data_IF_666995509333
#
_entry.id   IF_666995509333
#
_cell.length_a   1.000
_cell.length_b   1.000
_cell.length_c   1.000
_cell.angle_alpha   90.00
_cell.angle_beta   90.00
_cell.angle_gamma   90.00
#
_symmetry.space_group_name_H-M   'P 1'
#
loop_
_entity.id
_entity.type
_entity.pdbx_description
1 polymer ?
#
# COMPACT_ATOMS: atom_id res chain seq x y z
N UNK A 1 20.08 -6.65 -21.01
CA UNK A 1 21.27 -5.89 -21.93
C UNK A 1 21.16 -5.45 -23.21
N UNK A 2 21.03 -4.03 -23.47
CA UNK A 2 20.97 -3.77 -25.19
C UNK A 2 22.14 -3.07 -25.20
N UNK A 3 22.85 -3.80 -26.19
CA UNK A 3 23.79 -3.07 -27.23
C UNK A 3 23.83 -2.24 -27.93
N UNK A 4 24.11 -0.97 -27.54
CA UNK A 4 24.45 -0.06 -28.30
C UNK A 4 25.46 0.45 -29.35
N UNK A 5 25.58 0.05 -30.51
CA UNK A 5 26.48 0.64 -31.42
C UNK A 5 26.72 2.21 -30.99
N UNK A 6 27.76 2.90 -30.90
CA UNK A 6 27.78 4.48 -31.22
C UNK A 6 28.77 4.43 -32.52
N UNK A 7 28.49 5.01 -33.43
CA UNK A 7 28.90 5.39 -34.67
C UNK A 7 29.28 6.89 -35.01
N UNK A 8 30.33 7.06 -34.43
CA UNK A 8 30.88 8.57 -34.48
C UNK A 8 31.51 8.78 -35.88
N UNK A 9 30.78 9.28 -36.97
CA UNK A 9 30.92 9.96 -38.10
C UNK A 9 32.08 11.33 -38.01
N UNK A 10 33.08 11.04 -38.47
CA UNK A 10 34.19 12.18 -38.85
C UNK A 10 34.41 12.84 -40.13
N UNK A 11 34.18 14.18 -40.45
CA UNK A 11 34.13 14.45 -41.93
C UNK A 11 35.63 14.72 -42.24
N UNK A 12 36.73 13.73 -42.65
CA UNK A 12 37.87 13.58 -42.91
C UNK A 12 38.42 12.56 -43.01
N UNK A 13 40.02 12.26 -43.50
CA UNK A 13 39.96 10.87 -43.72
C UNK A 13 40.54 10.15 -42.57
N UNK A 14 39.55 8.99 -42.54
CA UNK A 14 39.79 8.18 -41.66
C UNK A 14 41.22 7.25 -41.52
N UNK A 15 42.09 7.43 -40.96
CA UNK A 15 43.13 6.40 -40.71
C UNK A 15 42.93 4.99 -39.60
N UNK A 16 41.80 5.24 -39.28
CA UNK A 16 41.37 4.14 -38.53
C UNK A 16 39.89 3.74 -37.80
N UNK A 17 39.08 2.83 -37.55
CA UNK A 17 37.61 3.19 -37.25
C UNK A 17 37.90 2.29 -35.52
N UNK A 18 37.31 3.10 -35.13
CA UNK A 18 37.51 2.73 -33.45
C UNK A 18 36.19 2.49 -33.19
N UNK A 19 35.90 1.00 -33.09
CA UNK A 19 34.70 0.54 -32.53
C UNK A 19 34.96 0.58 -31.11
N UNK A 20 33.81 0.72 -30.70
CA UNK A 20 33.93 0.76 -28.93
C UNK A 20 32.69 0.69 -28.75
N UNK A 21 32.11 -0.63 -27.86
CA UNK A 21 31.02 -1.37 -27.47
C UNK A 21 30.92 -0.63 -26.13
N UNK A 22 29.84 -0.04 -26.18
CA UNK A 22 29.00 0.87 -24.95
C UNK A 22 28.11 -0.47 -24.19
N UNK A 23 28.29 -1.66 -23.28
CA UNK A 23 27.25 -1.44 -22.62
C UNK A 23 26.53 -0.89 -21.72
N UNK A 24 25.52 -0.59 -21.87
CA UNK A 24 24.63 0.02 -20.85
C UNK A 24 24.07 -1.35 -19.86
N UNK A 25 24.40 -1.30 -18.41
CA UNK A 25 23.33 -1.98 -17.89
C UNK A 25 22.14 -1.57 -17.01
N UNK A 26 21.19 -1.90 -17.28
CA UNK A 26 19.97 -1.17 -16.59
C UNK A 26 19.83 -1.60 -15.38
N UNK A 27 20.14 -1.25 -14.53
CA UNK A 27 19.56 -1.75 -12.89
C UNK A 27 18.16 -2.09 -12.78
N UNK A 28 17.25 -2.91 -12.44
CA UNK A 28 15.93 -2.79 -12.22
C UNK A 28 15.70 -2.48 -10.56
N UNK A 29 15.53 -1.32 -10.62
CA UNK A 29 15.21 -1.04 -8.80
C UNK A 29 14.50 -1.79 -8.40
N UNK A 30 14.73 -2.53 -7.73
CA UNK A 30 13.55 -2.87 -6.64
C UNK A 30 13.46 -2.90 -5.11
N UNK A 31 12.62 -2.45 -4.19
CA UNK A 31 12.59 -2.30 -2.65
C UNK A 31 11.39 -2.94 -2.32
N UNK A 32 11.57 -3.67 -0.75
CA UNK A 32 9.87 -4.02 -0.01
C UNK A 32 9.97 -2.66 0.87
N UNK A 33 8.67 -2.73 0.97
CA UNK A 33 7.77 -1.78 1.91
C UNK A 33 7.51 -2.56 3.43
N UNK A 34 7.47 -1.87 4.50
CA UNK A 34 6.84 -2.49 5.57
C UNK A 34 6.35 -1.35 6.69
N UNK A 35 5.40 -2.19 6.80
CA UNK A 35 4.12 -0.97 8.05
C UNK A 35 4.26 -1.71 9.40
N UNK A 36 3.98 -1.15 10.21
CA UNK A 36 3.51 -1.19 11.21
C UNK A 36 2.22 -0.33 12.14
N UNK A 37 1.16 -1.85 12.43
CA UNK A 37 -0.18 -1.56 12.58
C UNK A 37 -0.36 -1.74 14.01
N UNK A 38 -1.06 -0.63 14.41
CA UNK A 38 -1.09 -0.43 15.87
C UNK A 38 -2.30 0.52 16.51
N UNK A 39 -2.93 0.36 17.30
CA UNK A 39 -4.31 1.08 17.64
C UNK A 39 -4.07 2.05 18.62
N UNK A 40 -4.52 2.80 18.29
CA UNK A 40 -4.75 4.18 19.81
C UNK A 40 -6.04 3.66 20.39
N UNK A 41 -5.39 3.52 21.57
CA UNK A 41 -6.91 3.10 22.36
C UNK A 41 -7.49 4.38 23.19
N UNK A 42 -6.75 5.66 23.22
CA UNK A 42 -6.51 6.72 23.86
C UNK A 42 -6.17 6.41 25.44
N UNK A 43 -5.36 5.51 25.72
CA UNK A 43 -4.77 5.35 26.78
C UNK A 43 -3.33 5.66 26.13
N UNK A 44 -2.02 5.30 27.11
CA UNK A 44 -0.54 6.06 26.94
C UNK A 44 0.04 5.15 26.19
N UNK A 45 -0.81 3.98 25.89
CA UNK A 45 0.27 2.44 25.09
C UNK A 45 -0.65 2.27 23.41
N UNK A 46 0.17 2.32 22.43
CA UNK A 46 -0.29 1.68 21.37
C UNK A 46 -0.31 0.40 21.68
N UNK A 47 -1.64 -0.32 20.82
CA UNK A 47 -1.43 -1.65 20.81
C UNK A 47 -1.43 -2.07 19.37
N UNK A 48 -0.42 -3.26 19.51
CA UNK A 48 -0.24 -3.48 18.04
C UNK A 48 -1.10 -4.45 17.53
N UNK A 49 -1.64 -4.69 16.22
CA UNK A 49 -2.62 -5.55 15.66
C UNK A 49 -2.12 -6.57 14.73
N UNK A 50 -3.00 -7.66 15.11
CA UNK A 50 -2.38 -8.48 14.06
C UNK A 50 -3.28 -8.80 13.06
N UNK A 51 -3.08 -9.40 12.14
CA UNK A 51 -4.26 -9.61 11.34
C UNK A 51 -4.62 -8.62 10.27
N UNK A 52 -4.10 -7.00 10.41
CA UNK A 52 -4.52 -6.74 9.19
C UNK A 52 -4.09 -7.13 8.01
N UNK A 53 -4.98 -6.40 6.96
CA UNK A 53 -4.37 -7.23 5.61
C UNK A 53 -4.41 -5.76 4.71
N UNK A 54 -3.28 -5.73 3.30
CA UNK A 54 -2.96 -4.88 2.99
C UNK A 54 -2.83 -5.19 1.37
N UNK A 55 -3.45 -4.48 0.38
CA UNK A 55 -2.92 -4.55 -0.76
C UNK A 55 -2.79 -3.59 -1.82
N UNK A 56 -1.59 -4.01 -2.58
CA UNK A 56 -1.07 -2.65 -3.28
C UNK A 56 -1.74 -2.82 -4.76
N UNK A 57 -1.42 -0.99 -4.79
CA UNK A 57 -2.16 -1.04 -6.54
C UNK A 57 -1.25 -0.07 -7.32
N UNK A 58 -0.49 -0.58 -8.69
CA UNK A 58 0.55 0.45 -9.58
C UNK A 58 -0.72 1.48 -9.92
N UNK A 59 -0.25 2.61 -9.29
CA UNK A 59 -0.65 3.87 -9.62
C UNK A 59 -1.09 4.12 -11.25
N UNK A 60 0.31 3.75 -12.19
CA UNK A 60 0.23 4.05 -13.34
C UNK A 60 -0.76 2.98 -14.04
N UNK A 61 -1.26 1.81 -13.19
CA UNK A 61 -2.29 1.14 -13.98
C UNK A 61 -3.53 1.27 -13.76
N UNK A 62 -4.08 2.47 -13.20
CA UNK A 62 -5.16 2.66 -12.42
C UNK A 62 -5.79 3.77 -12.86
N UNK A 63 -7.36 3.54 -13.53
CA UNK A 63 -7.92 4.93 -14.27
C UNK A 63 -8.12 5.72 -12.82
N UNK A 64 -8.65 7.10 -13.23
CA UNK A 64 -8.05 8.18 -12.12
C UNK A 64 -10.45 8.54 -12.63
N UNK A 65 -11.25 8.19 -11.70
CA UNK A 65 -12.85 8.80 -11.66
C UNK A 65 -12.93 10.01 -11.70
N UNK A 66 -14.21 10.69 -12.59
CA UNK A 66 -14.91 11.55 -12.54
C UNK A 66 -15.03 12.34 -10.67
N UNK A 67 -14.37 13.16 -10.28
CA UNK A 67 -14.14 13.66 -9.16
C UNK A 67 -12.54 13.67 -8.65
N UNK A 68 -12.35 12.87 -9.01
CA UNK A 68 -11.03 12.68 -9.03
C UNK A 68 -10.62 10.87 -7.46
N UNK A 69 -9.71 10.81 -7.39
CA UNK A 69 -9.19 9.32 -6.80
C UNK A 69 -9.10 8.26 -7.45
N UNK A 70 -8.96 7.17 -7.11
CA UNK A 70 -8.64 5.85 -8.14
C UNK A 70 -9.74 4.82 -8.33
N UNK A 71 -10.24 4.32 -9.86
CA UNK A 71 -10.57 3.13 -9.70
C UNK A 71 -9.84 1.86 -9.36
N UNK A 72 -10.61 1.24 -8.25
CA UNK A 72 -9.72 0.06 -7.80
C UNK A 72 -10.71 -1.30 -7.82
N UNK A 73 -11.97 -1.05 -8.60
CA UNK A 73 -13.02 -1.95 -8.46
C UNK A 73 -12.94 -2.74 -9.66
N UNK A 74 -11.95 -2.03 -10.70
CA UNK A 74 -11.39 -2.76 -12.05
C UNK A 74 -9.88 -3.35 -11.88
N UNK A 75 -9.24 -2.75 -10.83
CA UNK A 75 -7.96 -2.78 -11.12
C UNK A 75 -7.31 -4.04 -10.36
N UNK A 76 -6.53 -4.89 -10.75
CA UNK A 76 -5.70 -6.02 -10.83
C UNK A 76 -4.73 -5.33 -9.28
N UNK A 77 -4.15 -5.86 -8.53
CA UNK A 77 -3.61 -5.52 -7.28
C UNK A 77 -2.37 -6.50 -7.40
N UNK A 78 -0.99 -5.65 -7.01
CA UNK A 78 0.10 -6.59 -7.02
C UNK A 78 0.77 -7.73 -6.56
N UNK A 79 1.45 -8.72 -6.65
CA UNK A 79 1.92 -9.46 -5.91
C UNK A 79 3.21 -8.32 -4.63
N UNK A 80 2.44 -8.83 -3.46
CA UNK A 80 2.98 -8.73 -2.63
C UNK A 80 3.90 -9.70 -1.64
N UNK A 81 3.47 -11.21 -1.98
CA UNK A 81 3.92 -11.97 -0.98
C UNK A 81 5.10 -13.21 -2.26
N UNK A 82 5.83 -13.96 -1.45
CA UNK A 82 6.82 -14.71 -1.78
C UNK A 82 6.08 -16.23 -2.58
N UNK A 83 4.79 -16.39 -2.49
CA UNK A 83 4.18 -17.55 -3.08
C UNK A 83 3.19 -16.85 -4.20
N UNK A 84 3.00 -15.68 -4.46
CA UNK A 84 1.88 -14.84 -5.56
C UNK A 84 0.92 -14.08 -4.58
N UNK A 85 0.91 -14.32 -2.95
CA UNK A 85 0.15 -13.51 -2.49
C UNK A 85 -0.17 -12.08 -2.60
N UNK A 86 -1.45 -11.35 -3.18
CA UNK A 86 -1.76 -10.43 -3.15
C UNK A 86 -2.15 -9.44 -2.18
N UNK A 87 -2.31 -9.87 -0.70
CA UNK A 87 -2.69 -9.10 0.15
C UNK A 87 -1.28 -9.49 1.15
N UNK A 88 -1.11 -9.05 1.71
CA UNK A 88 0.16 -9.28 3.29
C UNK A 88 -0.94 -8.45 4.42
N UNK A 89 -0.75 -9.67 5.69
CA UNK A 89 -1.00 -9.81 7.07
C UNK A 89 -0.06 -9.17 7.88
N UNK A 90 -0.06 -8.35 8.37
CA UNK A 90 0.24 -8.25 10.00
C UNK A 90 0.53 -9.44 11.29
N UNK A 91 1.73 -9.60 11.48
CA UNK A 91 1.46 -10.32 12.27
C UNK A 91 1.65 -9.95 13.93
N UNK A 92 1.53 -10.66 15.05
CA UNK A 92 1.56 -10.72 16.23
C UNK A 92 2.35 -9.12 16.57
N UNK A 93 3.29 -8.53 16.11
CA UNK A 93 3.87 -7.64 15.80
C UNK A 93 3.40 -6.21 15.55
N UNK A 94 2.38 -6.64 14.86
CA UNK A 94 1.75 -5.55 13.96
C UNK A 94 2.58 -5.38 12.70
N UNK A 95 3.37 -6.34 12.20
CA UNK A 95 4.48 -5.60 11.06
C UNK A 95 3.89 -7.31 9.79
N UNK A 96 4.15 -6.09 9.15
CA UNK A 96 4.10 -6.52 7.47
C UNK A 96 4.87 -6.07 6.68
N UNK A 97 5.45 -7.43 5.93
CA UNK A 97 6.59 -6.66 4.90
C UNK A 97 6.22 -7.30 3.39
N UNK A 98 6.26 -6.59 2.22
CA UNK A 98 5.54 -7.10 1.11
C UNK A 98 7.33 -7.81 0.70
N UNK A 99 7.39 -8.35 -0.63
CA UNK A 99 8.37 -8.35 -1.35
C UNK A 99 8.87 -8.05 -2.28
N UNK A 100 9.92 -7.20 -2.25
CA UNK A 100 10.87 -6.12 -2.98
C UNK A 100 9.59 -5.58 -4.36
N UNK A 101 9.54 -4.57 -4.32
CA UNK A 101 8.64 -4.08 -5.71
C UNK A 101 9.45 -3.52 -6.44
N UNK A 102 8.83 -3.55 -7.64
CA UNK A 102 9.64 -2.97 -8.95
C UNK A 102 9.55 -1.47 -8.97
N UNK A 103 10.64 -0.49 -9.66
CA UNK A 103 10.33 0.64 -9.17
C UNK A 103 8.88 1.30 -9.81
N UNK A 104 8.08 2.20 -9.02
CA UNK A 104 6.83 3.05 -9.53
C UNK A 104 5.90 3.63 -8.00
N UNK A 105 5.08 3.75 -8.12
CA UNK A 105 4.07 4.44 -7.06
C UNK A 105 3.47 3.28 -6.95
N UNK A 106 2.94 2.96 -5.45
CA UNK A 106 1.88 1.99 -5.04
C UNK A 106 0.28 2.88 -4.28
N UNK A 107 -0.29 2.47 -4.83
CA UNK A 107 -1.39 2.75 -3.48
C UNK A 107 -1.72 1.34 -2.77
N UNK A 108 -1.59 2.11 -1.61
CA UNK A 108 -1.88 0.51 -0.47
C UNK A 108 -2.87 1.05 0.32
N UNK A 109 -4.07 0.34 0.28
CA UNK A 109 -5.03 -0.12 0.69
C UNK A 109 -5.16 -1.01 1.85
N UNK A 110 -5.59 -0.85 2.91
CA UNK A 110 -6.00 -1.82 3.96
C UNK A 110 -7.74 -2.16 3.57
N UNK A 111 -7.91 -3.97 3.15
CA UNK A 111 -8.36 -4.74 2.66
C UNK A 111 -9.06 -5.53 3.54
N UNK A 112 -8.58 -6.08 4.87
CA UNK A 112 -8.68 -6.75 5.72
C UNK A 112 -8.80 -5.64 7.24
N UNK A 113 -9.72 -5.43 7.64
CA UNK A 113 -9.71 -4.71 9.30
C UNK A 113 -10.00 -5.34 10.35
N UNK A 114 -8.84 -5.37 11.02
CA UNK A 114 -9.27 -6.07 12.44
C UNK A 114 -10.22 -5.63 13.21
N UNK A 115 -10.96 -6.57 13.99
CA UNK A 115 -12.25 -6.31 14.38
C UNK A 115 -12.39 -5.42 15.30
N UNK A 116 -13.23 -4.45 15.15
CA UNK A 116 -13.64 -3.15 16.27
C UNK A 116 -12.89 -2.05 15.54
N UNK A 117 -12.34 -1.46 14.73
CA UNK A 117 -11.65 -1.09 14.41
C UNK A 117 -11.97 -0.41 12.67
N UNK A 118 -11.62 1.19 12.73
CA UNK A 118 -11.29 1.32 11.27
C UNK A 118 -10.66 1.29 10.26
N UNK A 119 -10.74 1.25 8.63
CA UNK A 119 -9.56 1.27 8.26
C UNK A 119 -8.80 2.51 8.04
N UNK A 120 -7.36 2.27 8.02
CA UNK A 120 -6.76 3.38 7.52
C UNK A 120 -6.91 3.94 6.18
N UNK A 121 -6.69 5.35 6.07
CA UNK A 121 -7.02 5.76 4.40
C UNK A 121 -5.83 5.40 4.01
N UNK A 122 -6.30 4.96 2.66
CA UNK A 122 -4.89 4.75 1.40
C UNK A 122 -3.94 5.54 1.59
N UNK A 123 -2.81 4.87 1.09
CA UNK A 123 -1.78 5.99 1.06
C UNK A 123 -0.68 5.47 -0.04
N UNK A 124 0.06 6.06 -0.39
CA UNK A 124 1.27 6.28 -1.68
C UNK A 124 2.19 5.56 -1.25
N UNK A 125 3.12 4.47 -1.41
CA UNK A 125 4.27 3.92 -1.24
C UNK A 125 5.25 4.38 -2.68
N UNK A 126 6.60 4.81 -2.48
CA UNK A 126 7.27 5.28 -3.93
C UNK A 126 8.25 4.49 -3.98
N UNK A 127 8.71 3.62 -4.41
CA UNK A 127 10.18 2.63 -4.72
C UNK A 127 10.72 3.70 -5.87
N UNK A 128 12.00 3.91 -5.88
CA UNK A 128 12.93 5.02 -6.03
C UNK A 128 14.47 4.65 -6.35
N UNK A 129 14.85 3.61 -5.51
CA UNK A 129 16.06 3.13 -4.78
C UNK A 129 16.16 1.57 -5.00
N UNK A 130 17.22 0.92 -5.50
CA UNK A 130 17.71 -0.51 -5.54
C UNK A 130 18.16 -0.61 -4.23
N UNK A 131 17.28 -1.57 -3.14
CA UNK A 131 17.40 -1.87 -2.46
C UNK A 131 16.94 -3.18 -1.56
N UNK A 132 16.98 -4.43 -2.75
CA UNK A 132 16.22 -5.53 -2.24
C UNK A 132 16.07 -6.63 -1.78
N UNK A 133 17.18 -5.92 -0.52
CA UNK A 133 17.18 -6.70 0.62
C UNK A 133 17.11 -5.60 1.50
N UNK A 134 16.69 -4.77 1.70
CA UNK A 134 16.36 -4.04 2.63
C UNK A 134 14.87 -3.22 2.54
N UNK A 135 14.23 -3.28 3.16
CA UNK A 135 12.77 -2.52 3.32
C UNK A 135 13.06 -1.02 3.51
N UNK A 136 12.05 0.08 2.92
CA UNK A 136 11.92 1.10 3.52
C UNK A 136 11.84 1.45 4.41
N UNK A 137 11.82 2.49 5.24
CA UNK A 137 11.64 2.86 6.80
C UNK A 137 10.19 2.39 7.16
N UNK A 138 10.09 2.20 8.01
CA UNK A 138 8.72 1.76 8.92
C UNK A 138 7.61 3.16 8.41
N UNK A 139 6.80 2.31 8.06
CA UNK A 139 5.91 3.28 8.42
C UNK A 139 4.18 2.77 9.04
N UNK A 140 4.07 3.71 10.03
CA UNK A 140 3.54 3.70 11.37
C UNK A 140 1.91 3.69 10.98
N UNK A 141 0.68 2.93 11.25
CA UNK A 141 -0.57 3.33 10.85
C UNK A 141 -1.44 3.06 11.92
N UNK A 142 -1.93 4.02 12.64
CA UNK A 142 -3.12 3.90 13.61
C UNK A 142 -4.26 3.87 13.24
N UNK A 143 -5.25 2.63 13.53
CA UNK A 143 -6.20 2.79 13.53
C UNK A 143 -6.92 3.24 15.45
N UNK A 144 -8.21 3.97 14.74
CA UNK A 144 -9.53 4.67 15.46
C UNK A 144 -10.18 3.09 15.80
N UNK A 145 -10.42 2.89 17.29
CA UNK A 145 -11.27 2.14 18.04
C UNK A 145 -12.71 2.81 17.01
N UNK A 146 -13.72 1.63 16.54
CA UNK A 146 -15.32 1.87 16.71
C UNK A 146 -15.83 2.26 17.72
N UNK A 147 -16.13 3.15 17.93
CA UNK A 147 -17.28 2.76 19.51
C UNK A 147 -19.15 3.03 18.95
N UNK A 148 -19.52 2.21 18.70
CA UNK A 148 -20.96 2.57 18.35
C UNK A 148 -22.22 2.47 19.51
N UNK A 149 -22.38 3.62 19.57
CA UNK A 149 -23.69 3.39 20.49
C UNK A 149 -24.89 3.31 20.12
N UNK A 150 -25.27 1.96 20.57
CA UNK A 150 -26.55 1.53 19.88
C UNK A 150 -27.84 2.31 20.83
N UNK A 151 -28.37 3.60 20.33
CA UNK A 151 -29.77 3.69 21.33
C UNK A 151 -31.13 3.12 20.82
N UNK A 152 -31.48 2.50 21.66
CA UNK A 152 -32.98 1.80 21.46
C UNK A 152 -33.74 2.36 22.19
N UNK A 153 -34.92 2.77 21.19
CA UNK A 153 -36.12 3.88 21.79
C UNK A 153 -37.40 2.97 21.27
N UNK A 154 -37.68 2.12 23.10
CA UNK A 154 -39.00 1.82 23.23
C UNK A 154 -40.23 3.02 22.89
N UNK A 155 -41.15 2.29 21.86
CA UNK A 155 -42.31 3.18 21.27
C UNK A 155 -43.46 2.52 21.51
N UNK A 156 -44.08 3.07 21.95
CA UNK A 156 -45.71 2.50 22.35
C UNK A 156 -46.78 2.56 20.70
N UNK A 157 -46.99 1.14 20.55
CA UNK A 157 -47.54 1.13 19.19
C UNK A 157 -48.68 1.76 18.63
N UNK A 158 -49.84 2.17 20.04
CA UNK A 158 -50.53 2.66 19.58
C UNK A 158 -50.61 4.13 19.44
N UNK A 159 -49.48 5.05 20.28
CA UNK A 159 -49.46 6.43 20.39
C UNK A 159 -47.74 6.64 20.07
N UNK A 160 -46.86 6.04 19.44
CA UNK A 160 -46.06 6.06 18.74
C UNK A 160 -44.94 7.06 19.70
N UNK A 161 -45.58 7.09 20.88
CA UNK A 161 -44.38 8.03 21.93
C UNK A 161 -43.50 7.37 22.64
N UNK A 162 -42.13 7.66 22.66
CA UNK A 162 -41.56 6.94 23.29
C UNK A 162 -41.58 6.49 24.81
N UNK A 163 -41.59 5.30 24.95
CA UNK A 163 -42.06 4.64 26.39
C UNK A 163 -40.83 4.97 27.48
N UNK A 164 -40.99 5.70 28.01
CA UNK A 164 -40.07 6.17 28.98
C UNK A 164 -40.27 5.04 30.57
N UNK A 165 -39.64 3.78 30.30
CA UNK A 165 -39.45 3.06 31.48
C UNK A 165 -38.31 2.98 31.81
N UNK A 166 -38.45 3.83 33.25
CA UNK A 166 -37.24 3.94 34.37
C UNK A 166 -36.57 2.44 34.64
N UNK A 167 -35.19 2.31 34.09
CA UNK A 167 -34.97 0.90 34.45
C UNK A 167 -35.15 -0.45 33.00
N UNK A 168 -35.25 0.16 32.12
CA UNK A 168 -35.30 -0.97 31.00
C UNK A 168 -33.61 -1.09 30.56
#
# INVERSE_FOLDING_TARGET
ETEHDLVCSYEGELSAVIERDCTSSDQVIKQPFQIVKAANSGETDAVLLAGAGFTAYLVSSLDVKEGGGYDLESAAPVVLGVNGETEIFTDENGYACSIPLPFGTYLVRETTVPQNYKPVRDFLVHITENHPDTPQAWRVLLDEEFDAKLRIIKKDDETKKPVLVKNA
#
